data_IF_091084044202
#
_entry.id   IF_091084044202
#
_cell.length_a   1.000
_cell.length_b   1.000
_cell.length_c   1.000
_cell.angle_alpha   90.00
_cell.angle_beta   90.00
_cell.angle_gamma   90.00
#
_symmetry.space_group_name_H-M   'P 1'
#
loop_
_entity.id
_entity.type
_entity.pdbx_description
1 polymer ?
#
# COMPACT_ATOMS: atom_id res chain seq x y z
N UNK A 1 -5.23 2.42 -4.41
CA UNK A 1 -4.88 2.95 -2.42
C UNK A 1 -6.46 2.34 -1.89
N UNK A 2 -7.20 3.33 -1.97
CA UNK A 2 -8.41 2.52 -1.11
C UNK A 2 -8.79 1.21 -1.53
N UNK A 3 -8.70 0.60 -2.84
CA UNK A 3 -8.97 -0.95 -2.92
C UNK A 3 -8.27 -1.64 -2.29
N UNK A 4 -6.98 -1.42 -2.18
CA UNK A 4 -5.97 -2.12 -1.45
C UNK A 4 -6.09 -2.16 0.13
N UNK A 5 -6.52 -1.04 0.53
CA UNK A 5 -6.33 -0.57 1.85
C UNK A 5 -7.74 -1.15 2.39
N UNK A 6 -8.88 -1.49 1.94
CA UNK A 6 -9.72 -2.02 1.83
C UNK A 6 -10.00 -3.47 2.37
N UNK A 7 -8.67 -4.39 1.19
CA UNK A 7 -8.86 -5.67 1.37
C UNK A 7 -7.61 -6.06 2.00
N UNK A 8 -6.69 -5.03 2.59
CA UNK A 8 -5.50 -5.42 4.00
C UNK A 8 -6.61 -5.06 4.95
N UNK A 9 -7.24 -4.17 5.38
CA UNK A 9 -8.09 -4.20 6.45
C UNK A 9 -9.26 -5.67 6.65
N UNK A 10 -9.57 -5.77 5.73
CA UNK A 10 -10.14 -7.05 5.92
C UNK A 10 -9.64 -8.15 6.28
N UNK A 11 -8.37 -8.54 5.86
CA UNK A 11 -7.17 -9.67 6.26
C UNK A 11 -6.91 -9.36 7.02
N UNK A 12 -6.55 -7.93 7.76
CA UNK A 12 -6.27 -7.43 8.93
C UNK A 12 -7.03 -7.64 10.15
N UNK A 13 -8.47 -7.84 9.83
CA UNK A 13 -9.11 -8.03 10.87
C UNK A 13 -9.72 -9.59 11.17
N UNK A 14 -9.94 -10.18 9.97
CA UNK A 14 -10.36 -12.14 9.94
C UNK A 14 -9.03 -13.18 9.80
N UNK A 15 -7.77 -12.32 9.73
CA UNK A 15 -6.50 -13.81 9.33
C UNK A 15 -6.61 -14.27 11.24
N UNK A 16 -6.15 -15.50 11.62
CA UNK A 16 -6.08 -15.85 12.36
C UNK A 16 -4.66 -16.48 12.31
N UNK A 17 -3.86 -14.99 12.89
CA UNK A 17 -2.05 -15.26 12.75
C UNK A 17 -1.89 -14.83 14.14
N UNK A 18 -0.97 -15.06 15.17
CA UNK A 18 -0.95 -15.35 16.49
C UNK A 18 -0.57 -13.70 16.63
N UNK A 19 0.65 -13.06 15.69
CA UNK A 19 1.44 -11.85 15.81
C UNK A 19 0.34 -11.01 15.91
N UNK A 20 -0.38 -10.93 14.78
CA UNK A 20 -1.70 -10.07 14.70
C UNK A 20 -2.59 -10.04 15.96
N UNK A 21 -2.51 -10.98 16.79
CA UNK A 21 -3.80 -10.97 17.64
C UNK A 21 -3.31 -9.77 18.85
N UNK A 22 -2.00 -9.92 19.22
CA UNK A 22 -1.57 -8.76 19.85
C UNK A 22 -1.16 -7.45 19.59
N UNK A 23 -1.34 -7.05 18.08
CA UNK A 23 -1.46 -5.94 17.37
C UNK A 23 -2.68 -5.22 17.70
N UNK A 24 -4.25 -6.06 17.29
CA UNK A 24 -5.35 -5.87 17.31
C UNK A 24 -5.48 -5.97 18.56
N UNK A 25 -4.88 -6.35 19.66
CA UNK A 25 -5.70 -6.00 21.23
C UNK A 25 -4.90 -4.50 21.77
N UNK A 26 -3.32 -4.66 21.19
CA UNK A 26 -2.87 -2.86 21.46
C UNK A 26 -3.68 -1.78 20.68
N UNK A 27 -4.10 -2.01 19.45
CA UNK A 27 -4.96 -1.19 18.89
C UNK A 27 -6.73 -1.31 19.53
N UNK A 28 -7.02 -1.76 19.88
CA UNK A 28 -8.28 -2.26 20.55
C UNK A 28 -8.64 -1.96 21.77
N UNK A 29 -7.49 -1.90 22.56
CA UNK A 29 -7.46 -1.18 24.01
C UNK A 29 -7.20 -0.41 23.65
N UNK A 30 -7.33 0.87 22.66
CA UNK A 30 -7.04 2.16 22.87
C UNK A 30 -8.26 2.63 22.21
N UNK A 31 -9.57 2.02 21.33
CA UNK A 31 -10.32 2.47 21.29
C UNK A 31 -11.97 1.77 21.97
N UNK A 32 -11.11 1.26 23.10
CA UNK A 32 -12.95 0.35 24.00
C UNK A 32 -13.68 -0.28 22.96
N UNK A 33 -12.96 -1.06 21.69
CA UNK A 33 -13.97 -1.87 21.09
C UNK A 33 -13.45 -3.12 20.94
N UNK A 34 -14.59 -4.18 20.90
CA UNK A 34 -14.17 -5.68 20.57
C UNK A 34 -13.73 -5.86 18.91
N UNK A 35 -13.10 -6.65 19.07
CA UNK A 35 -12.75 -7.39 17.54
C UNK A 35 -13.76 -7.19 16.60
N UNK A 36 -14.98 -8.02 17.05
CA UNK A 36 -16.54 -8.13 16.46
C UNK A 36 -17.19 -7.10 16.16
N UNK A 37 -16.73 -6.38 17.47
CA UNK A 37 -17.76 -4.74 16.21
C UNK A 37 -17.07 -4.04 15.82
N UNK A 38 -15.81 -4.26 15.88
CA UNK A 38 -14.65 -3.57 14.73
C UNK A 38 -15.10 -4.08 13.46
N UNK A 39 -15.19 -5.59 13.37
CA UNK A 39 -15.45 -6.28 11.72
C UNK A 39 -17.10 -6.19 11.51
N UNK A 40 -17.76 -5.96 12.50
CA UNK A 40 -19.04 -5.44 11.59
C UNK A 40 -19.04 -3.97 11.45
N UNK A 41 -18.64 -3.07 12.19
CA UNK A 41 -18.35 -1.68 11.94
C UNK A 41 -17.52 -1.45 10.63
N UNK A 42 -16.45 -2.12 10.36
CA UNK A 42 -16.06 -2.23 8.87
C UNK A 42 -16.82 -2.74 7.61
N UNK A 43 -17.80 -3.93 8.28
CA UNK A 43 -18.46 -4.33 6.98
C UNK A 43 -19.49 -3.35 6.74
N UNK A 44 -20.19 -2.89 7.50
CA UNK A 44 -21.40 -1.70 7.56
C UNK A 44 -20.67 -0.35 6.98
N UNK A 45 -19.61 0.35 7.52
CA UNK A 45 -18.85 1.48 6.86
C UNK A 45 -18.51 1.26 5.32
N UNK A 46 -17.48 0.23 4.79
CA UNK A 46 -17.20 -0.52 3.90
C UNK A 46 -17.70 -1.01 3.15
N UNK A 47 -18.13 -1.83 3.34
CA UNK A 47 -18.55 -2.69 2.17
C UNK A 47 -20.05 -2.54 1.80
N UNK A 48 -20.57 -2.53 2.97
CA UNK A 48 -22.12 -2.07 2.33
C UNK A 48 -22.41 -1.26 2.50
N UNK A 49 -22.77 -0.16 3.43
CA UNK A 49 -22.80 1.51 3.11
C UNK A 49 -22.00 2.25 2.46
N UNK A 50 -20.67 1.73 2.46
CA UNK A 50 -20.25 2.45 1.43
C UNK A 50 -19.65 4.07 2.17
N UNK A 51 -20.07 4.55 3.29
CA UNK A 51 -19.99 5.80 4.57
C UNK A 51 -18.51 6.23 4.53
N UNK A 52 -17.77 5.73 4.05
CA UNK A 52 -15.95 6.18 4.60
C UNK A 52 -15.48 5.44 3.44
N UNK A 53 -14.26 6.79 2.61
CA UNK A 53 -13.26 5.55 2.31
C UNK A 53 -11.94 4.85 2.84
N UNK A 54 -11.76 3.28 2.75
CA UNK A 54 -11.23 2.83 3.28
C UNK A 54 -9.51 3.26 4.27
N UNK A 55 -9.28 4.62 3.74
CA UNK A 55 -7.92 4.96 4.35
C UNK A 55 -8.37 5.72 4.81
N UNK A 56 -9.76 7.14 5.23
CA UNK A 56 -10.32 7.47 5.92
C UNK A 56 -10.90 6.60 7.24
N UNK A 57 -11.16 5.18 6.98
CA UNK A 57 -11.90 4.86 8.35
C UNK A 57 -10.41 4.23 8.80
N UNK A 58 -9.41 3.64 7.86
CA UNK A 58 -8.02 3.15 8.53
C UNK A 58 -7.71 4.28 9.83
N UNK A 59 -7.31 5.55 9.68
CA UNK A 59 -7.29 6.39 10.54
C UNK A 59 -8.03 6.95 11.71
N UNK A 60 -8.95 6.50 11.41
CA UNK A 60 -10.33 6.69 12.56
C UNK A 60 -10.11 5.66 13.83
N UNK A 61 -10.04 4.39 13.20
CA UNK A 61 -10.35 3.14 13.53
C UNK A 61 -9.14 2.10 14.09
N UNK A 62 -8.15 2.45 13.47
CA UNK A 62 -6.77 1.76 13.27
C UNK A 62 -5.78 2.61 13.75
N UNK A 63 -5.33 2.89 12.80
CA UNK A 63 -3.59 3.36 12.76
C UNK A 63 -3.66 4.49 11.62
N UNK A 64 -2.87 5.60 12.08
CA UNK A 64 -2.90 6.77 10.91
C UNK A 64 -1.98 6.23 9.62
N UNK A 65 -2.66 6.56 8.65
CA UNK A 65 -1.69 6.59 7.22
C UNK A 65 -1.68 7.90 6.77
N UNK A 66 -0.60 8.62 6.83
CA UNK A 66 0.05 10.04 6.03
C UNK A 66 0.19 9.74 4.94
N UNK A 67 -0.04 10.94 3.64
CA UNK A 67 0.04 11.21 2.41
C UNK A 67 1.00 12.79 2.96
N UNK A 68 1.92 12.46 3.06
CA UNK A 68 3.19 13.65 3.28
C UNK A 68 2.96 14.60 1.75
N UNK A 69 3.09 14.00 0.95
CA UNK A 69 3.69 14.49 -0.53
C UNK A 69 3.07 13.61 -1.26
N UNK A 70 2.89 14.68 -2.40
CA UNK A 70 2.35 14.24 -3.65
C UNK A 70 2.25 15.12 -5.12
N UNK A 71 3.66 14.53 -5.28
CA UNK A 71 4.08 15.43 -6.69
C UNK A 71 3.36 15.27 -7.65
N UNK A 72 3.48 16.65 -8.86
CA UNK A 72 2.97 17.06 -10.07
C UNK A 72 2.10 16.25 -10.98
N UNK A 73 3.37 15.33 -11.32
CA UNK A 73 3.15 14.27 -12.18
C UNK A 73 2.17 12.93 -11.78
N UNK A 74 2.60 12.76 -9.85
CA UNK A 74 1.82 11.50 -9.34
C UNK A 74 0.12 12.16 -9.21
N UNK A 75 -0.33 13.28 -9.64
CA UNK A 75 -1.32 13.86 -9.48
C UNK A 75 -2.18 13.59 -10.86
N UNK A 76 -1.32 13.17 -11.53
CA UNK A 76 -1.78 13.37 -12.90
C UNK A 76 -2.17 11.56 -13.26
N UNK A 77 -1.56 10.53 -12.81
CA UNK A 77 -1.62 9.29 -12.94
C UNK A 77 -2.59 8.75 -12.55
N UNK A 78 -3.27 8.48 -13.28
CA UNK A 78 -4.67 7.64 -13.45
C UNK A 78 -5.28 6.26 -14.13
N UNK A 79 -5.11 5.31 -13.33
CA UNK A 79 -5.43 3.62 -13.49
C UNK A 79 -6.73 2.98 -13.88
N UNK A 80 -6.69 2.82 -15.44
CA UNK A 80 -7.64 1.95 -16.15
C UNK A 80 -7.83 0.94 -15.15
N UNK A 81 -9.57 0.72 -14.60
CA UNK A 81 -10.31 -0.06 -13.31
C UNK A 81 -10.20 -1.59 -14.72
N UNK A 82 -10.06 -2.57 -13.49
CA UNK A 82 -9.84 -3.97 -14.19
C UNK A 82 -8.72 -3.95 -15.66
N UNK A 83 -7.93 -3.37 -14.98
CA UNK A 83 -6.38 -3.18 -15.59
C UNK A 83 -5.22 -4.17 -15.27
N UNK A 84 -4.01 -4.61 -15.64
CA UNK A 84 -3.25 -5.74 -15.38
C UNK A 84 -2.78 -4.49 -14.48
N UNK A 85 -2.13 -3.30 -14.77
CA UNK A 85 -1.75 -2.03 -13.70
C UNK A 85 -2.48 -2.19 -12.57
N UNK A 86 -3.80 -1.93 -12.80
CA UNK A 86 -4.28 -1.89 -11.23
C UNK A 86 -4.40 -3.11 -10.22
N UNK A 87 -4.30 -4.43 -10.92
CA UNK A 87 -4.26 -5.48 -10.36
C UNK A 87 -2.92 -5.62 -9.64
N UNK A 88 -1.68 -5.12 -10.32
CA UNK A 88 -0.31 -5.06 -9.71
C UNK A 88 -0.11 -4.16 -9.05
N UNK A 89 -0.56 -2.75 -9.00
CA UNK A 89 -0.26 -1.86 -7.75
C UNK A 89 -0.81 -1.93 -6.16
N UNK A 90 -2.46 -3.00 -7.04
CA UNK A 90 -2.88 -3.45 -5.78
C UNK A 90 -2.05 -4.64 -5.00
N UNK A 91 -1.52 -5.49 -5.68
CA UNK A 91 -0.93 -6.47 -5.43
C UNK A 91 0.31 -6.00 -3.86
N UNK A 92 1.18 -5.33 -4.88
CA UNK A 92 2.11 -4.45 -4.45
C UNK A 92 1.96 -3.18 -2.95
N UNK A 93 0.54 -2.62 -2.77
CA UNK A 93 0.27 -1.91 -2.13
C UNK A 93 -0.27 -3.00 -1.09
N UNK A 94 -0.76 -3.83 -1.74
CA UNK A 94 -1.42 -4.57 -0.21
C UNK A 94 -0.56 -5.37 0.87
N UNK A 95 0.86 -5.38 -0.18
CA UNK A 95 1.44 -6.24 0.57
C UNK A 95 2.33 -5.79 1.67
N UNK A 96 2.87 -4.38 0.68
CA UNK A 96 3.51 -3.42 1.42
C UNK A 96 2.47 -3.01 3.20
N UNK A 97 1.65 -2.09 3.00
CA UNK A 97 0.81 -2.15 3.93
C UNK A 97 0.43 -3.08 5.11
N UNK A 98 0.65 -4.26 4.53
CA UNK A 98 0.23 -5.66 5.24
C UNK A 98 1.25 -5.61 6.08
N UNK A 99 2.60 -5.33 5.53
CA UNK A 99 4.01 -6.06 6.32
C UNK A 99 4.09 -4.42 7.62
N UNK A 100 3.47 -3.13 6.81
CA UNK A 100 3.78 -1.81 8.12
C UNK A 100 2.47 -2.71 9.30
N UNK A 101 1.42 -3.17 8.60
CA UNK A 101 0.32 -3.61 10.21
C UNK A 101 1.31 -4.89 10.94
N UNK A 102 1.93 -5.86 10.11
CA UNK A 102 2.38 -6.62 11.00
C UNK A 102 3.86 -6.81 12.17
N UNK A 103 4.70 -5.40 11.04
CA UNK A 103 6.26 -4.95 11.27
C UNK A 103 6.56 -4.02 12.03
N UNK A 104 5.87 -2.35 11.84
CA UNK A 104 5.96 -1.81 12.65
C UNK A 104 5.48 -1.94 14.19
N UNK A 105 6.49 -0.39 14.97
CA UNK A 105 6.36 0.00 15.71
C UNK A 105 5.10 0.21 16.13
N UNK A 106 3.94 -0.18 17.23
CA UNK A 106 2.93 0.03 17.10
C UNK A 106 2.65 0.46 18.81
N UNK A 107 4.05 0.82 19.07
CA UNK A 107 4.08 1.70 20.88
C UNK A 107 4.63 3.14 20.54
N UNK A 108 4.46 3.40 18.85
CA UNK A 108 4.84 5.06 18.79
C UNK A 108 3.68 5.35 18.07
N UNK A 109 3.36 6.57 17.99
CA UNK A 109 2.02 7.44 17.55
C UNK A 109 2.00 7.51 15.74
N UNK A 110 3.03 7.24 15.64
CA UNK A 110 3.29 7.41 14.61
C UNK A 110 2.83 5.93 13.36
N UNK A 111 2.61 5.52 12.20
CA UNK A 111 2.79 4.43 11.77
C UNK A 111 2.82 4.00 10.50
N UNK A 112 2.61 4.85 9.45
CA UNK A 112 2.78 4.89 8.29
C UNK A 112 2.65 6.10 7.49
N UNK A 113 3.93 6.39 6.94
CA UNK A 113 3.55 7.65 6.01
C UNK A 113 4.12 7.67 4.21
N UNK A 114 3.49 8.06 3.92
CA UNK A 114 3.73 7.73 2.22
C UNK A 114 4.06 9.47 1.59
N UNK A 115 5.17 8.38 0.69
CA UNK A 115 5.85 9.96 -0.33
C UNK A 115 5.49 9.50 -1.47
N UNK A 116 4.47 10.36 -2.97
CA UNK A 116 5.00 10.10 -3.65
C UNK A 116 5.36 10.97 -4.48
N UNK A 117 7.00 11.21 -4.97
CA UNK A 117 7.77 11.70 -5.33
C UNK A 117 8.22 11.71 -7.31
N UNK A 118 8.94 12.44 -7.65
CA UNK A 118 9.79 11.97 -9.22
C UNK A 118 11.03 12.39 -8.71
N UNK A 119 11.91 11.59 -9.65
CA UNK A 119 13.10 11.12 -9.07
C UNK A 119 13.86 10.94 -10.35
N UNK A 120 14.97 12.05 -11.44
CA UNK A 120 15.51 11.77 -12.05
C UNK A 120 16.80 10.72 -11.86
N UNK A 121 17.20 9.79 -12.56
CA UNK A 121 18.50 8.80 -12.26
C UNK A 121 19.00 8.65 -13.76
N UNK A 122 19.78 8.58 -14.28
CA UNK A 122 20.44 8.52 -15.23
C UNK A 122 19.86 9.30 -16.70
N UNK A 123 19.52 10.60 -16.49
CA UNK A 123 18.74 10.80 -17.35
C UNK A 123 17.12 10.63 -17.52
N UNK A 124 16.94 9.37 -16.96
CA UNK A 124 15.29 9.04 -16.74
C UNK A 124 14.65 9.41 -15.63
N UNK A 125 13.60 9.68 -15.80
CA UNK A 125 12.48 10.09 -14.75
C UNK A 125 11.71 9.18 -14.14
N UNK A 126 11.73 9.20 -13.19
CA UNK A 126 11.13 7.65 -12.15
C UNK A 126 10.18 8.16 -11.03
N UNK A 127 9.07 7.67 -11.37
CA UNK A 127 7.56 8.20 -10.35
C UNK A 127 7.86 7.40 -8.88
N UNK A 128 8.34 7.99 -8.08
CA UNK A 128 8.43 6.92 -7.05
C UNK A 128 7.64 6.86 -5.70
N UNK A 129 7.28 5.85 -5.47
CA UNK A 129 6.62 5.73 -4.16
C UNK A 129 7.31 5.02 -2.72
N UNK A 130 7.48 6.01 -1.82
CA UNK A 130 8.07 5.49 -0.93
C UNK A 130 7.06 5.40 0.23
N UNK A 131 7.46 4.12 1.19
CA UNK A 131 6.60 3.54 2.45
C UNK A 131 7.61 3.88 3.62
N UNK A 132 7.03 4.62 4.58
CA UNK A 132 7.90 4.35 6.14
C UNK A 132 6.93 4.49 7.36
N UNK A 133 7.75 2.86 8.28
CA UNK A 133 7.49 2.92 9.02
C UNK A 133 8.14 2.91 10.76
N UNK A 134 7.68 3.41 11.74
CA UNK A 134 8.89 2.96 12.75
C UNK A 134 9.21 1.68 12.72
N UNK A 135 10.26 1.13 13.28
CA UNK A 135 10.50 0.05 13.85
C UNK A 135 11.32 -0.22 14.86
N UNK A 136 11.59 -0.96 16.35
CA UNK A 136 11.52 -1.19 17.39
C UNK A 136 13.25 -1.82 16.83
N UNK A 137 14.35 -0.85 17.97
CA UNK A 137 15.40 -1.56 17.81
C UNK A 137 15.43 -3.46 18.33
N UNK A 138 14.78 -3.75 19.24
CA UNK A 138 15.05 -4.84 19.04
C UNK A 138 14.26 -5.75 18.38
N UNK A 139 14.03 -5.63 17.42
CA UNK A 139 12.98 -6.30 15.95
C UNK A 139 14.23 -6.17 15.06
N UNK A 140 14.98 -7.12 14.50
CA UNK A 140 15.72 -7.72 13.43
C UNK A 140 15.89 -6.71 12.20
N UNK A 141 17.25 -6.57 11.83
CA UNK A 141 16.68 -5.83 10.24
C UNK A 141 16.61 -6.33 9.64
N UNK A 142 15.74 -7.26 9.22
CA UNK A 142 14.54 -8.14 8.32
C UNK A 142 13.64 -8.57 9.30
N UNK A 143 13.00 -7.88 9.12
CA UNK A 143 11.23 -8.60 9.44
C UNK A 143 11.01 -9.52 8.42
N UNK A 144 10.76 -10.98 8.82
CA UNK A 144 9.68 -11.54 7.99
C UNK A 144 11.08 -12.43 6.68
N UNK A 145 10.55 -12.60 5.65
CA UNK A 145 11.23 -13.81 4.99
C UNK A 145 11.89 -12.85 3.72
N UNK A 146 11.44 -11.85 3.92
CA UNK A 146 11.91 -10.94 2.29
C UNK A 146 10.89 -11.16 1.35
N UNK A 147 10.46 -12.34 0.96
CA UNK A 147 9.98 -13.16 -0.35
C UNK A 147 9.23 -11.96 -1.13
N UNK A 148 7.96 -11.61 -0.37
CA UNK A 148 7.10 -10.25 -0.72
C UNK A 148 7.75 -9.78 -1.10
N UNK A 149 8.59 -8.71 -1.05
CA UNK A 149 9.00 -7.34 -1.43
C UNK A 149 10.51 -7.96 -2.11
N UNK A 150 10.87 -9.02 -2.57
CA UNK A 150 12.08 -9.72 -3.02
C UNK A 150 11.28 -10.10 -4.75
N UNK A 151 10.01 -10.77 -5.15
CA UNK A 151 8.95 -10.49 -5.99
C UNK A 151 8.15 -9.57 -6.36
N UNK A 152 7.74 -7.92 -5.80
CA UNK A 152 7.61 -6.62 -6.44
C UNK A 152 9.09 -6.65 -6.92
N UNK A 153 10.20 -6.57 -6.38
CA UNK A 153 11.45 -6.15 -6.88
C UNK A 153 12.14 -6.78 -8.24
N UNK A 154 11.66 -8.00 -8.09
CA UNK A 154 11.84 -8.71 -9.64
C UNK A 154 11.01 -7.90 -10.92
N UNK A 155 9.59 -7.69 -9.97
CA UNK A 155 8.48 -7.10 -11.00
C UNK A 155 9.06 -5.69 -11.51
N UNK A 156 9.74 -5.12 -11.20
CA UNK A 156 9.97 -3.45 -11.27
C UNK A 156 11.24 -3.48 -11.88
N UNK A 157 12.47 -4.62 -11.23
CA UNK A 157 12.87 -4.96 -12.37
C UNK A 157 13.02 -4.64 -14.25
N UNK A 158 12.22 -6.26 -14.00
CA UNK A 158 11.41 -6.57 -15.81
C UNK A 158 10.53 -5.12 -16.53
N UNK A 159 9.83 -4.11 -15.41
CA UNK A 159 9.55 -3.01 -15.68
C UNK A 159 9.96 -2.19 -16.18
N UNK A 160 10.77 -1.80 -15.24
CA UNK A 160 11.84 -0.72 -15.69
C UNK A 160 13.29 -1.08 -16.67
N UNK A 161 13.38 -2.55 -17.03
CA UNK A 161 14.46 -2.59 -18.24
C UNK A 161 15.71 -2.60 -17.26
N UNK A 162 16.28 -2.89 -15.94
CA UNK A 162 16.90 -2.95 -15.28
C UNK A 162 17.50 -3.70 -14.39
N UNK A 163 18.88 -3.76 -13.89
CA UNK A 163 19.40 -4.86 -12.83
C UNK A 163 19.89 -4.03 -11.81
N UNK A 164 19.63 -2.60 -12.25
CA UNK A 164 19.86 -2.04 -10.45
C UNK A 164 18.73 -1.70 -9.86
N UNK A 165 18.86 -2.13 -8.61
CA UNK A 165 18.10 -2.23 -7.22
C UNK A 165 17.88 -0.65 -7.16
N UNK A 166 18.43 0.29 -7.16
CA UNK A 166 18.26 1.92 -7.06
C UNK A 166 17.32 2.61 -7.98
N UNK A 167 16.96 1.73 -9.55
CA UNK A 167 16.11 1.54 -9.94
C UNK A 167 14.55 1.00 -10.13
N UNK A 168 14.65 -0.07 -9.43
CA UNK A 168 13.64 -1.04 -9.21
C UNK A 168 12.54 -0.95 -7.80
N UNK A 169 13.14 -1.41 -6.69
CA UNK A 169 12.59 -1.60 -5.32
C UNK A 169 14.16 -1.24 -4.49
N UNK A 170 13.58 -0.21 -3.63
CA UNK A 170 14.84 -0.23 -2.71
C UNK A 170 14.44 -0.71 -1.34
N UNK A 171 14.80 -0.78 -0.62
CA UNK A 171 14.92 -1.37 1.11
C UNK A 171 15.83 -0.96 1.74
N UNK A 172 15.49 0.11 3.05
CA UNK A 172 16.38 0.63 3.91
C UNK A 172 15.59 0.93 5.27
N UNK A 173 16.78 0.36 6.08
CA UNK A 173 16.48 0.46 7.41
C UNK A 173 17.58 1.40 7.97
N UNK A 174 17.20 2.48 8.64
CA UNK A 174 17.84 3.64 9.38
C UNK A 174 17.20 4.50 10.43
N UNK A 175 17.83 4.76 11.89
CA UNK A 175 17.31 5.93 12.75
C UNK A 175 15.67 5.14 13.23
N UNK A 176 15.83 3.81 13.17
CA UNK A 176 14.45 3.51 14.01
C UNK A 176 13.21 3.25 13.22
N UNK A 177 13.33 4.20 11.65
CA UNK A 177 12.36 3.45 10.32
C UNK A 177 12.77 2.54 9.33
N UNK A 178 12.21 1.88 9.38
CA UNK A 178 12.09 0.74 8.20
C UNK A 178 11.42 1.80 6.98
N UNK A 179 12.56 1.45 5.69
CA UNK A 179 11.42 2.66 4.15
C UNK A 179 11.60 1.36 3.16
N UNK A 180 10.38 1.38 2.71
CA UNK A 180 10.00 0.52 0.98
C UNK A 180 10.29 1.45 0.18
N UNK A 181 10.63 1.87 -1.25
CA UNK A 181 10.61 2.35 -2.09
C UNK A 181 10.67 2.11 -3.43
N UNK A 182 9.29 2.19 -3.99
CA UNK A 182 8.99 1.55 -5.45
C UNK A 182 9.62 2.59 -6.23
N UNK A 183 10.33 2.45 -7.46
CA UNK A 183 10.65 3.13 -8.79
C UNK A 183 9.37 2.61 -9.85
N UNK A 184 8.70 3.25 -10.33
CA UNK A 184 8.30 3.58 -11.85
C UNK A 184 8.76 3.91 -13.12
N UNK A 185 9.38 3.80 -14.20
CA UNK A 185 9.95 4.90 -14.72
C UNK A 185 8.45 5.16 -15.43
N UNK A 186 8.46 6.57 -15.89
CA UNK A 186 7.58 7.44 -16.51
C UNK A 186 7.44 7.25 -17.86
N UNK A 187 8.10 6.76 -18.51
CA UNK A 187 7.97 5.93 -19.88
C UNK A 187 6.87 4.42 -19.75
N UNK A 188 6.46 4.18 -18.37
CA UNK A 188 5.48 3.02 -18.41
C UNK A 188 4.07 4.12 -18.40
N UNK A 189 4.27 5.25 -18.15
CA UNK A 189 2.58 6.20 -18.60
C UNK A 189 2.34 6.00 -19.91
N UNK A 190 1.44 6.04 -20.25
CA UNK A 190 0.51 6.53 -21.53
C UNK A 190 -0.04 7.90 -21.07
N UNK A 191 0.14 8.65 -22.32
CA UNK A 191 0.03 10.08 -22.24
C UNK A 191 -1.45 10.50 -22.45
N UNK A 192 -2.11 9.75 -23.39
CA UNK A 192 -3.14 9.32 -24.08
C UNK A 192 -4.34 8.42 -23.54
N UNK A 193 -5.37 7.95 -23.29
CA UNK A 193 -6.26 7.28 -23.30
C UNK A 193 -6.66 7.00 -24.65
N UNK A 194 -5.77 5.13 -24.77
CA UNK A 194 -6.47 4.60 -25.92
C UNK A 194 -8.28 4.74 -26.02
N UNK A 195 -8.74 5.14 -27.50
CA UNK A 195 -9.95 5.37 -27.32
C UNK A 195 -10.78 3.73 -27.25
N UNK A 196 -10.72 3.40 -26.03
CA UNK A 196 -11.73 2.29 -26.26
C UNK A 196 -12.99 2.65 -27.06
N UNK A 197 -12.93 1.71 -27.47
CA UNK A 197 -14.22 1.62 -28.70
C UNK A 197 -14.92 0.28 -27.95
N UNK A 198 -15.91 0.50 -27.05
CA UNK A 198 -16.72 -0.82 -26.02
C UNK A 198 -18.19 -0.61 -27.17
N UNK A 199 -17.80 -1.32 -28.23
CA UNK A 199 -19.26 -1.49 -28.68
C UNK A 199 -19.84 -2.45 -27.75
N UNK A 200 -20.54 -2.22 -26.73
CA UNK A 200 -22.11 -2.37 -26.25
C UNK A 200 -22.62 -3.32 -26.94
N UNK A 201 -22.49 -4.81 -27.02
CA UNK A 201 -23.24 -5.52 -27.97
C UNK A 201 -24.76 -5.16 -27.24
N UNK A 202 -25.45 -4.16 -27.36
CA UNK A 202 -26.80 -4.31 -27.39
C UNK A 202 -27.89 -5.45 -27.81
N UNK A 203 -27.86 -6.46 -26.48
CA UNK A 203 -28.32 -7.57 -26.38
C UNK A 203 -30.21 -6.80 -27.04
N UNK A 204 -30.79 -6.96 -28.38
CA UNK A 204 -31.98 -7.11 -28.46
C UNK A 204 -32.46 -8.84 -28.14
N UNK A 205 -33.25 -8.91 -27.60
CA UNK A 205 -34.59 -9.89 -27.12
C UNK A 205 -35.38 -9.38 -26.64
#
# INVERSE_FOLDING_TARGET
MDYAASRVTARFLNQHYAGLNSIRDKMLSKNNLSLDALKQKFEDDILLNKSLRPIAWINQYLRPVQITELSPLWKKVCILSESHAEALLFGYFSEILFNAFKYADHDKDEFLTLVFDEKTINDKTYLTCSWLNPVNDKSPALLGTGKGLDAIQEDLKQLNDTENPEESLLVSQQNNQFQVTLFFKKDLLVNDLPSLKIKRKANVE
#
